data_IF_595593492393
#
_entry.id   IF_595593492393
#
_cell.length_a   1.000
_cell.length_b   1.000
_cell.length_c   1.000
_cell.angle_alpha   90.00
_cell.angle_beta   90.00
_cell.angle_gamma   90.00
#
_symmetry.space_group_name_H-M   'P 1'
#
loop_
_entity.id
_entity.type
_entity.pdbx_description
1 polymer ?
#
# COMPACT_ATOMS: atom_id res chain seq x y z
N UNK A 1 -1.20 2.66 -20.96
CA UNK A 1 -1.20 2.45 -19.46
C UNK A 1 -1.75 4.04 -18.93
N UNK A 2 -3.21 3.76 -19.07
CA UNK A 2 -4.30 5.06 -18.62
C UNK A 2 -4.03 4.87 -17.30
N UNK A 3 -3.87 5.88 -16.31
CA UNK A 3 -4.03 6.04 -14.43
C UNK A 3 -5.44 6.56 -14.65
N UNK A 4 -6.34 5.52 -13.60
CA UNK A 4 -7.63 6.19 -13.34
C UNK A 4 -7.55 7.57 -12.68
N UNK A 5 -7.81 8.79 -13.61
CA UNK A 5 -7.87 10.19 -12.94
C UNK A 5 -9.10 10.81 -11.89
N UNK A 6 -10.11 10.09 -12.19
CA UNK A 6 -11.24 10.39 -11.53
C UNK A 6 -11.17 8.99 -10.23
N UNK A 7 -12.07 10.22 -9.17
CA UNK A 7 -11.92 9.22 -7.66
C UNK A 7 -12.88 8.66 -7.43
N UNK A 8 -14.12 8.75 -8.47
CA UNK A 8 -14.92 7.98 -8.55
C UNK A 8 -14.89 6.48 -8.69
N UNK A 9 -14.20 6.33 -10.07
CA UNK A 9 -13.80 4.92 -10.64
C UNK A 9 -12.45 4.57 -9.98
N UNK A 10 -11.32 5.07 -9.27
CA UNK A 10 -10.61 4.55 -8.63
C UNK A 10 -11.32 4.15 -7.09
N UNK A 11 -12.21 4.80 -6.28
CA UNK A 11 -12.80 3.69 -5.40
C UNK A 11 -13.65 2.34 -5.61
N UNK A 12 -14.64 2.70 -6.70
CA UNK A 12 -15.09 1.44 -7.33
C UNK A 12 -14.24 0.63 -7.67
N UNK A 13 -13.08 0.15 -8.14
CA UNK A 13 -11.50 0.02 -8.74
C UNK A 13 -11.05 -0.58 -6.90
N UNK A 14 -10.96 0.11 -6.55
CA UNK A 14 -10.38 -0.38 -4.64
C UNK A 14 -10.98 -1.15 -4.31
N UNK A 15 -12.59 -1.16 -4.57
CA UNK A 15 -13.30 -2.14 -3.62
C UNK A 15 -13.58 -3.14 -4.82
N UNK A 16 -13.71 -3.49 -6.00
CA UNK A 16 -13.73 -4.55 -6.69
C UNK A 16 -12.12 -5.30 -6.32
N UNK A 17 -11.48 -4.86 -5.84
CA UNK A 17 -10.14 -5.65 -5.68
C UNK A 17 -10.28 -6.51 -4.23
N UNK A 18 -10.34 -7.72 -4.76
CA UNK A 18 -10.36 -8.94 -3.81
C UNK A 18 -9.50 -8.57 -3.06
N UNK A 19 -9.44 -8.26 -1.64
CA UNK A 19 -8.76 -8.48 -0.55
C UNK A 19 -8.85 -9.03 1.01
N UNK A 20 -7.84 -9.67 1.47
CA UNK A 20 -7.92 -10.62 2.58
C UNK A 20 -9.18 -9.74 3.80
N UNK A 21 -10.01 -9.99 4.07
CA UNK A 21 -11.41 -9.48 4.87
C UNK A 21 -10.05 -9.78 6.29
N UNK A 22 -9.96 -8.27 7.11
CA UNK A 22 -9.32 -8.00 7.71
C UNK A 22 -9.78 -8.41 9.11
N UNK A 23 -9.85 -9.42 9.69
CA UNK A 23 -9.77 -10.64 10.81
C UNK A 23 -9.29 -10.00 12.27
N UNK A 24 -8.84 -8.82 11.91
CA UNK A 24 -7.96 -8.03 13.33
C UNK A 24 -9.22 -7.36 14.07
N UNK A 25 -9.04 -6.91 15.52
CA UNK A 25 -9.66 -6.54 16.33
C UNK A 25 -9.32 -4.89 15.89
N UNK A 26 -10.56 -4.16 15.86
CA UNK A 26 -10.56 -2.38 15.61
C UNK A 26 -9.50 -1.90 16.58
N UNK A 27 -9.52 -2.24 18.34
CA UNK A 27 -9.05 -1.34 18.87
C UNK A 27 -7.23 -1.82 18.82
N UNK A 28 -6.49 -2.81 17.92
CA UNK A 28 -5.29 -2.93 17.95
C UNK A 28 -5.00 -1.32 16.70
N UNK A 29 -5.65 -1.53 15.51
CA UNK A 29 -5.79 -0.83 14.31
C UNK A 29 -5.77 0.40 14.78
N UNK A 30 -6.04 1.17 15.89
CA UNK A 30 -6.16 2.63 16.08
C UNK A 30 -4.96 2.78 17.01
N UNK A 31 -4.47 1.79 17.64
CA UNK A 31 -3.28 1.85 18.69
C UNK A 31 -1.87 1.84 17.13
N UNK A 32 -2.00 1.05 15.99
CA UNK A 32 -0.88 0.93 15.56
C UNK A 32 -0.82 2.28 14.80
N UNK A 33 -2.09 2.27 13.70
CA UNK A 33 -1.90 3.73 13.62
C UNK A 33 -1.19 5.12 13.92
N UNK A 34 -1.76 5.15 15.80
CA UNK A 34 -1.35 6.61 16.10
C UNK A 34 0.55 6.24 16.34
N UNK A 35 1.25 4.69 16.58
CA UNK A 35 2.35 4.54 17.04
C UNK A 35 2.84 5.07 15.48
N UNK A 36 2.49 4.37 14.18
CA UNK A 36 3.12 5.04 13.11
C UNK A 36 3.53 6.57 12.59
N UNK A 37 2.15 7.35 12.74
CA UNK A 37 1.63 9.08 12.84
C UNK A 37 3.06 9.78 14.06
N UNK A 38 3.05 9.22 15.09
CA UNK A 38 4.32 9.37 15.93
C UNK A 38 5.49 9.21 15.45
N UNK A 39 6.00 7.72 14.53
CA UNK A 39 7.00 7.18 14.28
C UNK A 39 7.64 8.04 12.65
N UNK A 40 6.47 8.59 12.07
CA UNK A 40 6.63 9.57 10.79
C UNK A 40 6.66 11.32 10.68
N UNK A 41 6.29 11.71 12.37
CA UNK A 41 6.41 13.04 12.29
C UNK A 41 7.97 13.40 12.21
N UNK A 42 8.87 12.69 11.62
CA UNK A 42 10.67 13.37 11.72
C UNK A 42 10.70 13.43 10.05
N UNK A 43 11.11 14.78 9.79
CA UNK A 43 11.21 15.34 8.62
C UNK A 43 12.50 15.24 8.56
N UNK A 44 13.27 13.54 8.88
CA UNK A 44 14.45 12.88 8.69
C UNK A 44 14.39 11.73 7.38
N UNK A 45 15.34 11.12 6.62
CA UNK A 45 15.70 10.45 6.27
C UNK A 45 15.01 8.88 6.67
N UNK A 46 13.77 7.91 6.54
CA UNK A 46 13.98 7.32 7.60
C UNK A 46 13.87 5.99 6.50
N UNK A 47 13.37 4.87 6.75
CA UNK A 47 12.78 3.38 6.58
C UNK A 47 11.92 2.74 6.97
N UNK A 48 10.65 1.94 5.98
CA UNK A 48 9.57 2.08 6.61
C UNK A 48 9.34 -0.38 6.04
N UNK A 49 9.03 -1.11 7.42
CA UNK A 49 8.97 -2.54 6.76
C UNK A 49 7.63 -1.97 6.41
N UNK A 50 7.44 -3.05 5.35
CA UNK A 50 6.10 -2.81 4.28
C UNK A 50 5.56 -4.23 4.30
N UNK A 51 5.53 -5.09 5.62
CA UNK A 51 4.69 -6.77 5.17
C UNK A 51 6.51 -7.50 5.10
N UNK A 52 6.58 -7.68 3.48
CA UNK A 52 7.83 -8.38 3.19
C UNK A 52 8.85 -7.74 2.29
N UNK A 53 8.66 -6.14 2.15
CA UNK A 53 9.44 -5.14 2.13
C UNK A 53 10.05 -4.07 2.60
N UNK A 54 10.71 -2.86 2.18
CA UNK A 54 11.22 -2.01 3.24
C UNK A 54 11.83 -1.14 1.97
N UNK A 55 10.63 0.46 2.38
CA UNK A 55 10.24 1.22 1.85
C UNK A 55 10.96 2.57 2.26
N UNK A 56 12.30 2.99 1.75
CA UNK A 56 12.71 4.06 2.11
C UNK A 56 12.51 5.41 1.63
N UNK A 57 12.12 6.16 2.60
CA UNK A 57 11.72 7.85 2.10
C UNK A 57 12.87 8.60 2.70
N UNK A 58 13.09 10.05 1.97
CA UNK A 58 14.28 10.97 1.92
C UNK A 58 13.55 12.01 2.80
N UNK A 59 14.11 12.95 3.19
CA UNK A 59 13.68 14.19 4.06
C UNK A 59 13.47 15.11 3.01
N UNK A 60 11.92 15.58 3.49
CA UNK A 60 10.80 16.52 2.85
C UNK A 60 9.73 15.74 2.41
N UNK A 61 9.73 14.51 2.82
CA UNK A 61 8.19 13.89 2.34
C UNK A 61 7.40 13.86 3.62
N UNK A 62 5.99 14.92 3.71
CA UNK A 62 5.18 14.97 4.43
C UNK A 62 4.64 13.32 5.61
N UNK A 63 4.03 13.34 6.63
CA UNK A 63 3.86 11.88 6.97
C UNK A 63 3.09 11.23 6.28
N UNK A 64 1.39 12.00 5.88
CA UNK A 64 0.60 11.48 4.97
C UNK A 64 1.19 11.14 4.14
N UNK A 65 2.26 11.70 3.04
CA UNK A 65 2.58 10.51 1.88
C UNK A 65 3.39 9.80 2.02
N UNK A 66 4.07 9.48 3.37
CA UNK A 66 4.27 8.27 3.41
C UNK A 66 3.58 7.18 3.71
N UNK A 67 2.48 7.26 4.84
CA UNK A 67 1.51 6.67 4.85
C UNK A 67 0.55 6.08 3.45
N UNK A 68 0.35 6.94 2.86
CA UNK A 68 -0.25 7.09 1.45
C UNK A 68 0.59 5.79 0.64
N UNK A 69 2.08 6.02 0.65
CA UNK A 69 3.07 5.24 -0.03
C UNK A 69 2.75 3.79 0.60
N UNK A 70 3.31 3.54 2.08
CA UNK A 70 3.07 2.56 2.77
C UNK A 70 1.64 1.45 2.20
N UNK A 71 0.62 2.30 2.76
CA UNK A 71 -0.92 1.57 2.73
C UNK A 71 -1.19 1.41 1.12
N UNK A 72 -0.85 2.22 0.06
CA UNK A 72 -0.72 1.77 -1.20
C UNK A 72 0.21 0.22 -2.16
N UNK A 73 1.32 0.17 -1.18
CA UNK A 73 2.30 -0.97 -0.99
C UNK A 73 1.71 -2.47 -0.53
N UNK A 74 1.37 -2.14 0.79
CA UNK A 74 0.35 -3.42 1.40
C UNK A 74 -0.87 -3.65 0.81
N UNK A 75 -1.73 -2.68 0.49
CA UNK A 75 -3.07 -3.08 -0.51
C UNK A 75 -2.42 -3.76 -1.45
N UNK A 76 -1.79 -3.65 -2.28
CA UNK A 76 -1.39 -4.27 -3.86
C UNK A 76 -0.90 -5.35 -3.39
N UNK A 77 -0.15 -5.42 -2.52
CA UNK A 77 0.48 -6.79 -1.67
C UNK A 77 -0.06 -7.93 -1.49
N UNK A 78 -1.12 -7.60 -0.66
CA UNK A 78 -2.18 -8.22 -0.44
C UNK A 78 -3.25 -8.64 -1.33
N UNK A 79 -3.87 -7.88 -2.58
CA UNK A 79 -4.40 -8.11 -3.35
C UNK A 79 -4.03 -9.16 -4.69
N UNK A 80 -2.59 -8.77 -4.70
CA UNK A 80 -1.25 -9.38 -5.73
C UNK A 80 -1.46 -11.35 -5.12
N UNK A 81 -1.65 -11.57 -3.58
CA UNK A 81 -0.91 -12.37 -2.93
C UNK A 81 -2.55 -13.45 -2.90
N UNK A 82 -3.56 -12.67 -3.14
CA UNK A 82 -4.67 -13.19 -2.93
C UNK A 82 -5.35 -13.97 -4.20
N UNK A 83 -4.72 -13.30 -5.33
CA UNK A 83 -5.22 -13.73 -6.78
C UNK A 83 -3.81 -14.24 -7.23
N UNK A 84 -2.99 -14.21 -7.02
CA UNK A 84 -1.82 -15.24 -7.52
C UNK A 84 -1.00 -15.36 -6.31
N UNK A 85 -0.09 -16.58 -6.55
CA UNK A 85 0.73 -17.41 -5.61
C UNK A 85 2.14 -17.26 -5.91
N UNK A 86 2.72 -15.84 -4.75
CA UNK A 86 3.93 -15.18 -4.82
C UNK A 86 5.49 -16.83 -5.61
N UNK A 87 5.05 -17.37 -5.27
CA UNK A 87 6.12 -19.00 -5.50
C UNK A 87 5.96 -19.62 -7.11
N UNK A 88 4.91 -19.76 -7.49
CA UNK A 88 4.62 -20.16 -8.51
C UNK A 88 4.34 -19.40 -9.83
N UNK A 89 3.72 -18.27 -9.69
CA UNK A 89 2.61 -17.38 -10.17
C UNK A 89 3.94 -15.87 -9.99
N UNK A 90 5.25 -15.88 -10.08
CA UNK A 90 5.64 -14.64 -9.60
C UNK A 90 5.40 -13.67 -10.50
N UNK A 91 5.69 -13.56 -12.05
CA UNK A 91 5.75 -12.84 -12.79
C UNK A 91 3.82 -12.14 -13.01
N UNK A 92 3.56 -13.03 -13.08
CA UNK A 92 1.77 -12.38 -13.07
C UNK A 92 1.66 -11.47 -12.04
N UNK A 93 2.29 -12.28 -10.37
CA UNK A 93 2.19 -11.20 -9.41
C UNK A 93 2.51 -9.88 -9.28
N UNK A 94 3.94 -9.94 -9.84
CA UNK A 94 4.25 -8.50 -9.98
C UNK A 94 3.97 -7.68 -11.03
N UNK A 95 3.60 -8.23 -12.11
CA UNK A 95 2.57 -7.58 -13.34
C UNK A 95 1.40 -6.92 -12.62
N UNK A 96 0.34 -7.24 -11.67
CA UNK A 96 -0.90 -7.05 -10.89
C UNK A 96 -0.46 -5.97 -10.15
N UNK A 97 0.74 -6.54 -9.14
CA UNK A 97 1.62 -5.42 -8.11
C UNK A 97 1.80 -4.01 -8.67
N UNK A 98 2.70 -4.09 -9.81
CA UNK A 98 2.91 -2.86 -10.44
C UNK A 98 2.00 -2.15 -11.33
N UNK A 99 0.93 -2.79 -11.89
CA UNK A 99 -0.59 -2.23 -12.84
C UNK A 99 -0.88 -1.76 -11.58
N UNK A 100 -1.38 -1.91 -10.44
CA UNK A 100 -2.34 -1.14 -9.45
C UNK A 100 -1.87 -0.39 -8.92
N UNK A 101 -0.18 -0.23 -8.14
CA UNK A 101 0.56 0.82 -7.78
C UNK A 101 0.50 1.95 -8.86
N UNK A 102 0.69 2.13 -9.84
CA UNK A 102 0.78 2.87 -11.66
C UNK A 102 -0.84 3.33 -11.54
N UNK A 103 -2.55 2.55 -11.32
CA UNK A 103 -3.48 3.01 -10.98
C UNK A 103 -3.38 4.12 -9.49
N UNK A 104 -2.71 3.41 -8.42
CA UNK A 104 -3.30 4.01 -7.13
C UNK A 104 -2.67 5.79 -6.96
N UNK A 105 -1.09 6.09 -7.48
CA UNK A 105 -0.51 7.11 -7.32
C UNK A 105 1.01 7.19 -7.98
N UNK A 106 1.45 6.23 -8.40
CA UNK A 106 2.11 6.27 -9.13
C UNK A 106 2.26 6.43 -10.94
N UNK A 107 1.35 7.24 -11.08
CA UNK A 107 1.51 6.85 -12.34
C UNK A 107 1.63 8.97 -12.97
#
# INVERSE_FOLDING_TARGET
>A
MGSITDHGKLLAWVESLDVPKSTGNANLKRASAVLRSAAQNSDEDGAAVVRGSITSFVTGLTPQARDDVQNSTLLMQLAADKKYNPDTQREEWFKFYTDGLANLVWG
#
